data_IF_283348401040
#
_entry.id   IF_283348401040
#
_cell.length_a   1.000
_cell.length_b   1.000
_cell.length_c   1.000
_cell.angle_alpha   90.00
_cell.angle_beta   90.00
_cell.angle_gamma   90.00
#
_symmetry.space_group_name_H-M   'P 1'
#
loop_
_entity.id
_entity.type
_entity.pdbx_description
1 polymer ?
#
# COMPACT_ATOMS: atom_id res chain seq x y z
N UNK A 1 24.53 2.32 -1.58
CA UNK A 1 23.71 0.68 -1.23
C UNK A 1 22.64 0.09 -2.47
N UNK A 2 21.60 1.12 -2.60
CA UNK A 2 19.97 0.78 -3.57
C UNK A 2 21.03 1.33 -4.70
N UNK A 3 21.25 2.01 -4.99
CA UNK A 3 21.49 3.11 -6.55
C UNK A 3 22.70 2.61 -6.63
N UNK A 4 23.75 1.92 -6.06
CA UNK A 4 24.49 1.06 -6.64
C UNK A 4 24.11 -0.31 -7.08
N UNK A 5 23.38 -1.04 -6.13
CA UNK A 5 22.85 -2.32 -6.60
C UNK A 5 21.99 -2.27 -8.04
N UNK A 6 21.05 -0.95 -8.30
CA UNK A 6 20.96 -1.09 -9.72
C UNK A 6 21.39 -0.39 -10.57
N UNK A 7 22.64 -0.19 -10.80
CA UNK A 7 23.66 0.17 -11.18
C UNK A 7 24.44 -0.70 -11.86
N UNK A 8 24.66 -2.32 -11.11
CA UNK A 8 25.68 -3.44 -11.30
C UNK A 8 24.68 -4.21 -11.92
N UNK A 9 23.22 -4.43 -11.09
CA UNK A 9 22.42 -5.52 -11.59
C UNK A 9 20.80 -5.10 -11.48
N UNK A 10 20.14 -5.31 -12.11
CA UNK A 10 18.06 -5.54 -12.38
C UNK A 10 17.95 -6.50 -12.00
N UNK A 11 16.97 -6.84 -11.00
CA UNK A 11 16.12 -7.62 -10.49
C UNK A 11 14.83 -7.07 -10.23
N UNK A 12 13.61 -8.14 -10.17
CA UNK A 12 12.17 -7.34 -9.68
C UNK A 12 12.06 -7.52 -8.61
N UNK A 13 12.76 -7.68 -7.81
CA UNK A 13 12.77 -7.85 -6.34
C UNK A 13 13.73 -6.16 -5.36
N UNK A 14 14.70 -5.72 -6.50
CA UNK A 14 14.91 -4.94 -6.72
C UNK A 14 14.40 -3.35 -6.90
N UNK A 15 13.68 -3.59 -8.05
CA UNK A 15 12.53 -2.73 -8.46
C UNK A 15 11.56 -2.51 -7.57
N UNK A 16 11.27 -3.56 -6.85
CA UNK A 16 9.93 -3.54 -5.65
C UNK A 16 10.31 -2.92 -4.39
N UNK A 17 11.52 -2.74 -4.17
CA UNK A 17 12.24 -2.09 -2.94
C UNK A 17 12.39 -0.79 -3.78
N UNK A 18 12.75 -0.62 -4.50
CA UNK A 18 12.86 1.12 -4.89
C UNK A 18 12.09 1.74 -5.32
N UNK A 19 10.75 1.15 -6.07
CA UNK A 19 9.67 1.71 -6.32
C UNK A 19 8.45 1.79 -5.10
N UNK A 20 9.17 1.21 -4.02
CA UNK A 20 8.23 1.43 -2.82
C UNK A 20 8.47 2.70 -2.01
N UNK A 21 9.45 3.21 -2.21
CA UNK A 21 9.79 4.96 -1.28
C UNK A 21 8.80 5.63 -2.42
N UNK A 22 8.54 5.63 -3.31
CA UNK A 22 7.13 6.74 -3.46
C UNK A 22 6.20 6.66 -2.43
N UNK A 23 5.44 5.67 -2.09
CA UNK A 23 4.35 5.33 -1.31
C UNK A 23 5.07 5.81 0.14
N UNK A 24 6.33 5.23 0.50
CA UNK A 24 7.07 5.51 1.86
C UNK A 24 6.79 6.91 2.21
N UNK A 25 7.63 7.99 1.03
CA UNK A 25 7.48 9.28 1.20
C UNK A 25 6.69 9.67 1.15
N UNK A 26 5.37 9.64 0.14
CA UNK A 26 4.09 10.32 -0.29
C UNK A 26 3.47 10.14 1.59
N UNK A 27 3.13 9.21 2.07
CA UNK A 27 2.54 8.33 3.39
C UNK A 27 2.95 9.57 4.63
N UNK A 28 4.76 9.40 4.26
CA UNK A 28 5.12 10.58 5.93
C UNK A 28 5.28 12.17 5.07
N UNK A 29 4.55 12.37 4.41
CA UNK A 29 4.37 13.95 4.02
C UNK A 29 3.09 14.22 4.66
N UNK A 30 2.41 13.01 4.07
CA UNK A 30 0.59 12.93 4.15
C UNK A 30 0.49 13.23 5.84
N UNK A 31 1.49 12.73 6.48
CA UNK A 31 1.11 12.54 8.20
C UNK A 31 1.20 13.87 9.07
N UNK A 32 2.62 14.55 8.31
CA UNK A 32 2.95 15.66 8.95
C UNK A 32 2.28 17.04 8.57
N UNK A 33 1.73 16.78 7.34
CA UNK A 33 0.26 17.87 6.76
C UNK A 33 -0.88 17.50 8.04
N UNK A 34 -1.46 16.34 8.13
CA UNK A 34 -2.32 16.75 9.08
C UNK A 34 -2.50 16.89 10.44
N UNK A 35 -1.10 16.85 10.66
CA UNK A 35 -0.51 17.44 12.15
C UNK A 35 -0.35 18.81 12.21
N UNK A 36 0.12 19.54 10.95
CA UNK A 36 0.01 20.70 10.85
C UNK A 36 -0.93 21.69 10.78
N UNK A 37 -2.25 21.19 10.47
CA UNK A 37 -3.45 20.95 11.01
C UNK A 37 -4.43 20.64 12.11
N UNK A 38 -3.25 20.55 13.06
CA UNK A 38 -3.78 19.75 14.15
C UNK A 38 -4.84 18.77 14.44
N UNK A 39 -4.43 17.41 13.08
CA UNK A 39 -5.41 16.67 13.30
C UNK A 39 -4.01 15.43 13.85
N UNK A 40 -4.38 14.60 14.92
CA UNK A 40 -3.72 13.98 15.31
C UNK A 40 -3.97 12.25 14.29
N UNK A 41 -3.02 12.12 13.18
CA UNK A 41 -2.57 11.33 12.91
C UNK A 41 -0.97 10.56 12.99
N UNK A 42 -1.39 8.95 12.61
CA UNK A 42 -0.16 8.05 12.88
C UNK A 42 0.32 7.72 11.50
N UNK A 43 1.40 7.24 11.36
CA UNK A 43 2.45 6.49 10.26
C UNK A 43 2.44 5.36 10.44
N UNK A 44 1.90 4.50 9.53
CA UNK A 44 1.64 2.61 9.83
C UNK A 44 2.68 2.20 9.00
N UNK A 45 3.44 1.52 8.93
CA UNK A 45 3.97 0.68 7.46
C UNK A 45 3.08 -0.57 7.15
N UNK A 46 2.41 -0.17 5.42
CA UNK A 46 1.42 -1.70 5.43
C UNK A 46 2.64 -2.74 5.62
N UNK A 47 3.74 -2.89 5.46
CA UNK A 47 4.41 -4.02 4.81
C UNK A 47 4.54 -4.94 6.29
N UNK A 48 4.25 -4.43 7.60
CA UNK A 48 3.91 -4.93 8.76
C UNK A 48 2.54 -6.15 8.59
N UNK A 49 1.79 -5.86 7.75
CA UNK A 49 0.07 -6.56 7.53
C UNK A 49 0.21 -7.29 6.35
N UNK A 50 0.84 -6.51 5.38
CA UNK A 50 0.21 -6.95 3.72
C UNK A 50 1.50 -8.18 2.94
N UNK A 51 1.62 -8.95 4.42
CA UNK A 51 1.92 -10.53 3.45
C UNK A 51 1.66 -11.15 2.05
N UNK A 52 2.59 -11.05 1.53
CA UNK A 52 2.92 -11.43 0.10
C UNK A 52 3.62 -13.10 -0.65
N UNK A 53 3.53 -13.70 -1.45
CA UNK A 53 4.28 -14.80 -2.07
C UNK A 53 5.41 -13.61 -2.36
N UNK A 54 6.23 -14.25 -2.83
CA UNK A 54 7.89 -13.61 -3.30
C UNK A 54 7.76 -13.73 -5.20
N UNK A 55 5.81 -13.36 -5.60
CA UNK A 55 6.06 -12.87 -6.96
C UNK A 55 6.37 -11.30 -7.36
N UNK A 56 7.58 -11.02 -7.08
CA UNK A 56 7.79 -9.81 -7.19
C UNK A 56 7.41 -8.88 -8.40
N UNK A 57 7.02 -7.51 -8.21
CA UNK A 57 6.11 -6.69 -9.11
C UNK A 57 4.50 -7.70 -9.76
N UNK A 58 3.75 -7.70 -8.97
CA UNK A 58 2.93 -8.63 -8.82
C UNK A 58 2.60 -9.60 -7.59
N UNK A 59 3.14 -9.58 -6.53
CA UNK A 59 2.70 -10.41 -5.39
C UNK A 59 1.63 -10.57 -5.20
N UNK A 60 0.87 -12.03 -4.98
CA UNK A 60 -0.53 -11.97 -4.40
C UNK A 60 -0.57 -12.24 -3.06
N UNK A 61 -1.23 -11.57 -2.61
CA UNK A 61 -1.73 -11.24 -0.55
C UNK A 61 -2.11 -12.54 -0.61
N UNK A 62 -1.64 -12.89 0.49
CA UNK A 62 -1.59 -13.63 2.12
C UNK A 62 -2.96 -13.26 2.56
N UNK A 63 -4.55 -13.48 2.36
CA UNK A 63 -5.53 -13.26 2.69
C UNK A 63 -5.62 -13.11 4.53
N UNK A 64 -5.24 -14.46 4.47
CA UNK A 64 -5.15 -15.10 6.17
C UNK A 64 -4.42 -14.60 7.19
N UNK A 65 -3.32 -14.37 6.75
CA UNK A 65 -2.19 -13.69 7.24
C UNK A 65 -1.96 -12.24 7.37
N UNK A 66 -2.71 -11.89 6.47
CA UNK A 66 -3.13 -10.29 6.19
C UNK A 66 -3.89 -9.43 7.12
N UNK A 67 -5.27 -10.74 7.69
CA UNK A 67 -6.39 -10.78 8.96
C UNK A 67 -5.66 -11.29 9.93
N UNK A 68 -4.99 -11.68 10.04
CA UNK A 68 -3.86 -12.33 11.53
C UNK A 68 -3.24 -10.61 11.94
N UNK A 69 -2.54 -10.49 11.12
CA UNK A 69 -1.48 -9.37 11.03
C UNK A 69 -2.25 -7.87 11.29
N UNK A 70 -3.46 -7.75 10.52
CA UNK A 70 -4.15 -6.22 10.56
C UNK A 70 -5.04 -6.35 12.19
N UNK A 71 -5.35 -7.15 12.61
CA UNK A 71 -5.79 -7.81 13.95
C UNK A 71 -5.11 -7.56 14.94
N UNK A 72 -3.55 -7.68 15.12
CA UNK A 72 -2.40 -8.07 15.82
C UNK A 72 -1.80 -6.45 16.40
N UNK A 73 -1.77 -5.78 14.64
CA UNK A 73 -1.20 -4.65 14.90
C UNK A 73 -1.47 -3.32 14.34
N UNK A 74 -2.26 -3.51 13.77
CA UNK A 74 -3.08 -2.36 12.52
C UNK A 74 -4.20 -1.80 13.65
N UNK A 75 -5.14 -3.00 13.71
CA UNK A 75 -6.38 -2.69 14.52
C UNK A 75 -6.28 -2.03 15.98
N UNK A 76 -5.18 -2.35 17.01
CA UNK A 76 -4.59 -1.25 18.34
C UNK A 76 -4.64 0.42 17.59
N UNK A 77 -3.81 0.47 16.20
CA UNK A 77 -3.61 1.58 16.12
C UNK A 77 -4.59 2.49 15.77
N UNK A 78 -5.70 1.69 14.64
CA UNK A 78 -6.47 2.67 14.37
C UNK A 78 -7.79 2.59 15.87
N UNK A 79 -7.57 2.08 16.95
CA UNK A 79 -8.32 2.37 18.03
C UNK A 79 -8.12 3.53 18.98
N UNK A 80 -5.98 4.04 18.55
CA UNK A 80 -5.61 5.42 18.89
C UNK A 80 -6.16 6.29 18.19
N UNK A 81 -6.35 6.05 16.91
CA UNK A 81 -6.72 7.40 15.85
C UNK A 81 -6.47 6.83 14.70
N UNK A 82 -6.54 7.97 13.82
CA UNK A 82 -6.42 8.18 12.28
C UNK A 82 -5.15 7.57 12.30
N UNK A 83 -5.12 6.71 10.85
CA UNK A 83 -3.84 5.74 10.66
C UNK A 83 -3.36 6.09 9.36
N UNK A 84 -2.27 6.75 8.56
CA UNK A 84 -1.90 6.68 7.45
C UNK A 84 -1.31 5.62 7.40
N UNK A 85 -1.02 4.74 6.15
CA UNK A 85 -0.30 3.53 5.48
C UNK A 85 -0.23 3.46 4.18
N UNK A 86 0.45 2.80 3.55
CA UNK A 86 0.41 3.11 2.20
C UNK A 86 -0.13 2.00 1.17
N UNK A 87 -0.27 2.35 -0.02
CA UNK A 87 -0.77 1.37 -1.08
C UNK A 87 0.00 0.54 -1.43
N UNK A 88 -0.36 -0.26 -2.33
CA UNK A 88 0.74 -0.84 -3.78
C UNK A 88 1.50 -1.81 -3.48
N UNK A 89 1.99 -1.36 -2.03
CA UNK A 89 3.37 -2.53 -1.26
C UNK A 89 3.03 -3.72 -0.52
N UNK A 90 3.49 -4.63 -0.33
CA UNK A 90 4.01 -5.05 0.58
C UNK A 90 5.27 -6.01 1.42
N UNK A 91 4.93 -7.17 1.84
CA UNK A 91 6.74 -8.05 2.12
C UNK A 91 6.54 -9.39 1.88
N UNK A 92 7.35 -9.90 1.02
CA UNK A 92 7.46 -11.45 1.47
C UNK A 92 7.66 -11.71 2.63
N UNK A 93 7.51 -13.45 2.81
CA UNK A 93 7.92 -14.02 4.27
C UNK A 93 9.33 -14.04 4.67
N UNK A 94 10.58 -13.98 3.71
CA UNK A 94 11.81 -13.54 4.32
C UNK A 94 11.83 -11.90 4.41
N UNK A 95 10.85 -11.28 4.16
CA UNK A 95 11.07 -9.83 4.61
C UNK A 95 11.09 -8.65 3.26
N UNK A 96 11.55 -9.38 2.62
CA UNK A 96 11.88 -8.23 1.27
C UNK A 96 10.50 -7.48 0.65
N UNK A 97 10.57 -6.28 0.69
CA UNK A 97 9.52 -5.72 -0.43
C UNK A 97 8.91 -6.41 -1.45
N UNK A 98 7.59 -6.34 -2.11
CA UNK A 98 7.09 -7.06 -3.04
C UNK A 98 5.99 -5.60 -3.50
N UNK A 99 5.57 -5.80 -4.21
CA UNK A 99 4.47 -4.65 -5.11
C UNK A 99 3.38 -5.65 -5.18
N UNK A 100 2.07 -4.90 -5.33
CA UNK A 100 1.03 -5.52 -5.82
C UNK A 100 0.48 -5.48 -7.34
N UNK A 101 1.65 -5.04 -8.06
CA UNK A 101 1.15 -4.46 -9.89
C UNK A 101 0.36 -3.54 -9.54
N UNK A 102 -0.25 -2.63 -11.26
CA UNK A 102 -0.99 -1.82 -11.45
C UNK A 102 -1.90 -2.02 -10.64
N UNK A 103 -2.61 -0.96 -10.18
CA UNK A 103 -3.94 -0.66 -9.41
C UNK A 103 -3.88 -1.23 -8.08
N UNK A 104 -2.11 -1.53 -7.45
CA UNK A 104 -2.42 -1.91 -6.39
C UNK A 104 -2.44 -0.86 -4.84
N UNK A 105 -2.52 -0.34 -4.95
CA UNK A 105 -3.29 0.80 -4.07
C UNK A 105 -4.97 1.10 -4.27
N UNK A 106 -5.36 0.54 -4.82
CA UNK A 106 -6.82 0.52 -4.60
C UNK A 106 -6.98 -1.45 -4.32
N UNK A 107 -6.29 -2.19 -4.47
CA UNK A 107 -6.16 -3.27 -4.28
C UNK A 107 -6.14 -3.58 -3.02
N UNK A 108 -4.95 -2.18 -2.12
CA UNK A 108 -4.89 -2.82 -0.85
C UNK A 108 -6.14 -2.21 -0.02
N UNK A 109 -6.47 -1.05 -0.43
CA UNK A 109 -8.05 -0.22 0.21
C UNK A 109 -9.04 -1.51 0.20
N UNK A 110 -9.30 -2.45 -0.64
CA UNK A 110 -9.98 -3.46 -1.02
C UNK A 110 -9.40 -4.69 0.26
N UNK A 111 -8.23 -4.74 0.05
CA UNK A 111 -7.84 -6.07 0.79
C UNK A 111 -8.14 -5.78 2.65
N UNK A 112 -7.38 -4.43 3.25
CA UNK A 112 -7.31 -3.81 4.19
C UNK A 112 -8.84 -3.85 4.73
N UNK A 113 -9.82 -3.40 4.05
CA UNK A 113 -11.38 -3.36 4.34
C UNK A 113 -12.23 -4.48 4.24
N UNK A 114 -11.46 -5.61 3.83
CA UNK A 114 -11.83 -6.94 3.90
C UNK A 114 -11.30 -7.77 5.17
N UNK A 115 -10.43 -7.40 5.53
CA UNK A 115 -9.44 -7.57 6.96
C UNK A 115 -10.43 -6.96 8.04
N UNK A 116 -11.03 -5.78 7.98
CA UNK A 116 -11.48 -5.19 9.03
C UNK A 116 -12.84 -5.35 9.11
N UNK A 117 -13.45 -5.77 7.91
CA UNK A 117 -15.04 -5.73 7.53
C UNK A 117 -15.43 -4.41 7.50
N UNK A 118 -14.84 -3.05 7.00
CA UNK A 118 -14.96 -1.75 6.98
C UNK A 118 -16.20 -1.34 5.76
N UNK A 119 -17.71 -0.74 6.75
CA UNK A 119 -18.66 -0.71 5.80
C UNK A 119 -18.36 0.08 4.46
N UNK A 120 -17.33 0.76 4.32
CA UNK A 120 -17.36 1.64 2.63
C UNK A 120 -15.51 1.15 2.71
N UNK A 121 -15.54 1.21 1.17
CA UNK A 121 -14.47 1.84 0.90
C UNK A 121 -14.41 3.21 -0.28
N UNK A 122 -13.80 4.01 0.19
CA UNK A 122 -13.91 5.41 -0.86
C UNK A 122 -12.51 5.68 -1.44
N UNK A 123 -12.88 5.47 -2.97
CA UNK A 123 -11.99 5.28 -3.84
C UNK A 123 -11.43 6.81 -4.63
N UNK A 124 -10.60 7.65 -4.12
CA UNK A 124 -10.67 9.26 -4.62
C UNK A 124 -9.64 8.58 -6.10
N UNK A 125 -10.60 9.25 -7.12
CA UNK A 125 -9.57 9.35 -8.39
C UNK A 125 -9.74 10.77 -9.54
N UNK A 126 -9.17 11.34 -10.50
CA UNK A 126 -9.20 12.59 -11.22
C UNK A 126 -10.73 12.15 -11.79
N UNK A 127 -11.51 11.19 -12.24
CA UNK A 127 -12.48 11.17 -12.88
C UNK A 127 -13.80 10.70 -12.35
N UNK A 128 -14.41 11.21 -12.98
CA UNK A 128 -16.18 11.20 -12.57
C UNK A 128 -16.97 9.79 -12.78
N UNK A 129 -16.24 8.10 -12.10
CA UNK A 129 -16.11 7.46 -11.63
C UNK A 129 -16.09 6.43 -13.09
N UNK A 130 -16.19 4.59 -12.67
CA UNK A 130 -16.56 4.20 -13.90
C UNK A 130 -17.76 4.68 -14.53
N UNK A 131 -17.80 5.17 -15.90
CA UNK A 131 -17.54 5.57 -17.19
C UNK A 131 -18.04 4.29 -18.23
N UNK A 132 -19.10 3.74 -19.05
CA UNK A 132 -19.36 2.86 -19.69
C UNK A 132 -18.65 3.16 -20.81
N UNK A 133 -17.91 4.20 -21.13
CA UNK A 133 -16.80 4.14 -21.84
C UNK A 133 -15.77 5.01 -21.44
N UNK A 134 -14.33 4.37 -21.94
CA UNK A 134 -13.32 5.42 -21.95
C UNK A 134 -13.15 6.72 -22.25
N UNK A 135 -13.53 8.05 -21.65
CA UNK A 135 -13.12 9.23 -22.32
C UNK A 135 -12.07 9.45 -22.98
N UNK A 136 -10.98 8.57 -22.74
CA UNK A 136 -9.89 8.95 -23.63
C UNK A 136 -9.95 8.36 -24.79
N UNK A 137 -10.71 7.25 -25.11
CA UNK A 137 -10.78 6.89 -26.21
C UNK A 137 -11.79 7.78 -27.80
N UNK A 138 -11.74 8.63 -27.99
CA UNK A 138 -11.95 9.04 -29.07
C UNK A 138 -11.29 10.66 -30.00
N UNK A 139 -10.43 9.46 -30.82
CA UNK A 139 -9.65 10.14 -32.37
C UNK A 139 -10.00 8.87 -33.26
#
# INVERSE_FOLDING_TARGET
>A
VLAEAAALATSPALTDELVSHGELMSTLLFVEILRERDVQAQWFDVRKVMRTNDRFGRAEPDIAALAELAALQLLPRLNEGLVITQGFIGSENKGRTTTLGRGGSDYTAALLAEAFRASRVDIWTDGPGISAADPRGVS
#
